data_IF_547627550248
#
_entry.id   IF_547627550248
#
_cell.length_a   1.000
_cell.length_b   1.000
_cell.length_c   1.000
_cell.angle_alpha   90.00
_cell.angle_beta   90.00
_cell.angle_gamma   90.00
#
_symmetry.space_group_name_H-M   'P 1'
#
loop_
_entity.id
_entity.type
_entity.pdbx_description
1 polymer ?
#
# COMPACT_ATOMS: atom_id res chain seq x y z
N UNK A 1 24.10 -9.62 5.90
CA UNK A 1 23.46 -9.72 6.77
C UNK A 1 23.56 -11.15 7.74
N UNK A 2 24.34 -11.71 8.33
CA UNK A 2 24.61 -12.81 9.33
C UNK A 2 23.57 -12.57 10.08
N UNK A 3 22.88 -13.46 10.31
CA UNK A 3 21.57 -13.84 11.19
C UNK A 3 22.32 -13.92 12.37
N UNK A 4 21.20 -13.44 14.05
CA UNK A 4 21.88 -13.84 15.23
C UNK A 4 22.53 -15.04 15.18
N UNK A 5 23.79 -15.33 15.37
CA UNK A 5 24.34 -16.50 16.25
C UNK A 5 23.16 -17.05 16.80
N UNK A 6 23.00 -18.61 16.66
CA UNK A 6 22.52 -20.01 17.06
C UNK A 6 22.89 -20.38 18.64
N UNK A 7 24.01 -19.52 18.90
CA UNK A 7 25.14 -20.07 20.02
C UNK A 7 24.71 -19.04 21.16
N UNK A 8 25.01 -17.78 20.60
CA UNK A 8 24.55 -17.12 21.91
C UNK A 8 23.65 -16.57 22.03
N UNK A 9 22.60 -17.13 21.78
CA UNK A 9 21.22 -17.22 22.51
C UNK A 9 20.30 -17.18 24.18
N UNK A 10 19.91 -16.19 24.74
CA UNK A 10 19.39 -16.70 25.89
C UNK A 10 18.44 -17.77 25.95
N UNK A 11 18.03 -18.33 26.87
CA UNK A 11 17.13 -19.86 26.86
C UNK A 11 15.50 -19.34 26.72
N UNK A 12 15.05 -17.80 26.84
CA UNK A 12 13.78 -17.64 26.04
C UNK A 12 13.63 -17.44 24.69
N UNK A 13 14.89 -16.66 24.43
CA UNK A 13 14.71 -16.68 22.63
C UNK A 13 14.94 -18.24 21.89
N UNK A 14 16.02 -19.21 22.63
CA UNK A 14 15.59 -20.29 22.28
C UNK A 14 14.52 -21.26 21.76
N UNK A 15 13.43 -20.80 22.83
CA UNK A 15 12.05 -21.26 23.65
C UNK A 15 11.42 -20.45 22.15
N UNK A 16 11.46 -19.49 21.94
CA UNK A 16 10.67 -18.73 21.17
C UNK A 16 10.96 -18.77 19.97
N UNK A 17 12.27 -19.25 19.28
CA UNK A 17 12.34 -19.75 17.92
C UNK A 17 11.98 -21.16 17.78
N UNK A 18 11.83 -22.40 18.82
CA UNK A 18 11.27 -23.27 18.43
C UNK A 18 10.02 -23.28 18.24
N UNK A 19 9.37 -22.22 19.30
CA UNK A 19 7.68 -22.30 19.18
C UNK A 19 7.78 -21.96 17.61
N UNK A 20 8.41 -20.58 16.77
CA UNK A 20 7.92 -20.49 15.79
C UNK A 20 8.56 -21.69 14.80
N UNK A 21 9.24 -22.43 14.91
CA UNK A 21 9.90 -23.18 14.43
C UNK A 21 8.29 -24.71 14.31
N UNK A 22 8.61 -24.55 15.54
CA UNK A 22 7.14 -25.83 15.17
C UNK A 22 5.60 -25.28 14.62
N UNK A 23 5.27 -23.94 14.89
CA UNK A 23 4.20 -23.30 14.09
C UNK A 23 4.09 -23.40 12.94
N UNK A 24 5.56 -23.46 12.34
CA UNK A 24 5.57 -23.22 10.42
C UNK A 24 6.04 -24.43 10.39
N UNK A 25 5.91 -25.76 10.84
CA UNK A 25 6.35 -27.40 10.66
C UNK A 25 4.69 -27.86 10.50
N UNK A 26 3.68 -26.91 11.31
CA UNK A 26 2.44 -27.80 11.47
C UNK A 26 1.41 -27.09 9.96
N UNK A 27 1.58 -26.11 9.87
CA UNK A 27 1.37 -25.28 8.46
C UNK A 27 1.48 -25.56 7.57
N UNK A 28 2.77 -25.81 7.27
CA UNK A 28 3.42 -26.55 5.99
C UNK A 28 2.85 -28.01 6.50
N UNK A 29 2.77 -29.02 7.06
CA UNK A 29 2.23 -29.73 6.93
C UNK A 29 0.79 -29.95 6.33
N UNK A 30 0.01 -28.81 6.97
CA UNK A 30 -1.55 -28.90 6.69
C UNK A 30 -2.01 -28.22 5.33
N UNK A 31 -0.36 -27.35 4.74
CA UNK A 31 -0.79 -26.78 3.45
C UNK A 31 -0.02 -27.94 2.28
N UNK A 32 0.93 -28.83 2.84
CA UNK A 32 1.20 -29.86 1.70
C UNK A 32 0.03 -31.40 1.92
N UNK A 33 -0.81 -31.61 3.01
CA UNK A 33 -1.47 -32.73 2.70
C UNK A 33 -2.76 -31.98 1.82
N UNK A 34 -3.21 -30.60 2.16
CA UNK A 34 -4.40 -30.32 0.98
C UNK A 34 -4.05 -29.99 -0.40
N UNK A 35 -2.55 -29.78 -0.76
CA UNK A 35 -2.40 -29.96 -1.72
C UNK A 35 -2.00 -31.20 -2.70
N UNK A 36 -1.64 -31.76 -1.86
CA UNK A 36 -0.62 -33.62 -2.72
C UNK A 36 -2.52 -34.51 -2.94
N UNK A 37 -3.52 -34.36 -2.27
CA UNK A 37 -4.68 -34.61 -2.01
C UNK A 37 -5.08 -34.67 -3.69
N UNK A 38 -5.29 -36.04 -4.05
CA UNK A 38 -5.57 -36.11 -5.73
C UNK A 38 -6.94 -35.76 -6.14
N UNK A 39 -8.13 -36.01 -5.19
CA UNK A 39 -9.30 -35.74 -5.25
C UNK A 39 -9.91 -33.82 -5.06
N UNK A 40 -9.18 -33.50 -4.33
CA UNK A 40 -9.38 -31.83 -4.43
C UNK A 40 -10.20 -31.16 -6.15
N UNK A 41 -9.72 -31.69 -7.16
CA UNK A 41 -11.14 -31.06 -7.79
C UNK A 41 -11.88 -32.15 -8.08
N UNK A 42 -12.58 -33.13 -7.94
CA UNK A 42 -13.55 -34.18 -7.65
C UNK A 42 -14.82 -33.28 -6.51
N UNK A 43 -14.33 -32.69 -5.81
CA UNK A 43 -15.29 -31.61 -4.57
C UNK A 43 -15.64 -30.51 -5.27
N UNK A 44 -15.02 -30.21 -6.71
CA UNK A 44 -15.96 -28.52 -6.71
C UNK A 44 -15.45 -27.82 -6.71
N UNK A 45 -14.64 -27.92 -6.04
CA UNK A 45 -13.76 -26.02 -5.66
C UNK A 45 -12.29 -26.10 -5.70
N UNK A 46 -12.32 -26.92 -7.46
CA UNK A 46 -10.65 -26.96 -8.30
C UNK A 46 -10.34 -25.52 -8.15
N UNK A 47 -9.64 -25.43 -7.81
CA UNK A 47 -8.03 -24.28 -8.35
C UNK A 47 -7.05 -23.68 -7.56
N UNK A 48 -7.58 -23.46 -6.20
CA UNK A 48 -6.67 -23.42 -5.51
C UNK A 48 -6.17 -23.81 -3.57
N UNK A 49 -5.72 -24.18 -2.95
CA UNK A 49 -6.11 -24.21 -1.51
C UNK A 49 -5.94 -22.90 -0.96
N UNK A 50 -7.44 -22.72 -0.28
CA UNK A 50 -7.64 -21.87 0.77
C UNK A 50 -6.33 -21.69 1.35
N UNK A 51 -6.48 -20.08 1.86
CA UNK A 51 -5.81 -19.40 3.03
C UNK A 51 -6.41 -19.05 3.90
N UNK A 52 -6.94 -19.49 4.82
CA UNK A 52 -7.44 -18.68 5.89
C UNK A 52 -6.74 -17.25 6.60
N UNK A 53 -5.32 -17.08 6.44
CA UNK A 53 -4.60 -16.59 6.81
C UNK A 53 -4.59 -15.24 5.51
N UNK A 54 -4.31 -15.32 4.53
CA UNK A 54 -4.97 -14.60 3.64
C UNK A 54 -6.50 -13.95 3.41
N UNK A 55 -7.32 -14.90 4.00
CA UNK A 55 -8.36 -13.86 3.89
C UNK A 55 -8.31 -13.21 4.90
N UNK A 56 -7.84 -13.23 6.22
CA UNK A 56 -8.12 -12.71 7.44
C UNK A 56 -7.17 -11.50 7.01
N UNK A 57 -6.23 -11.24 6.07
CA UNK A 57 -5.43 -10.00 5.87
C UNK A 57 -6.68 -9.33 4.57
N UNK A 58 -6.84 -9.82 3.93
CA UNK A 58 -7.89 -8.94 2.88
C UNK A 58 -9.29 -8.75 3.41
N UNK A 59 -9.63 -9.45 4.41
CA UNK A 59 -10.78 -8.50 5.62
C UNK A 59 -10.62 -7.62 6.03
N UNK A 60 -9.19 -7.37 7.01
CA UNK A 60 -8.46 -6.18 7.68
C UNK A 60 -7.98 -5.09 7.02
N UNK A 61 -8.37 -5.77 5.69
CA UNK A 61 -7.93 -4.04 4.62
C UNK A 61 -9.47 -3.55 4.48
N UNK A 62 -10.25 -4.37 3.82
CA UNK A 62 -11.72 -3.88 3.36
C UNK A 62 -12.13 -3.20 4.79
N UNK A 63 -12.06 -4.14 6.51
CA UNK A 63 -12.65 -3.35 7.26
C UNK A 63 -11.95 -2.19 8.27
N UNK A 64 -11.19 -1.70 7.29
CA UNK A 64 -9.86 -0.42 7.89
C UNK A 64 -10.84 0.61 7.97
N UNK A 65 -12.43 0.97 7.73
CA UNK A 65 -13.13 2.27 8.24
C UNK A 65 -13.64 2.13 9.44
N UNK A 66 -14.18 0.65 9.86
CA UNK A 66 -14.64 0.23 10.91
C UNK A 66 -14.23 0.37 12.33
N UNK A 67 -12.98 0.01 11.68
CA UNK A 67 -11.81 0.36 13.15
C UNK A 67 -10.99 1.37 12.93
N UNK A 68 -11.70 2.46 12.47
CA UNK A 68 -11.16 3.70 12.29
C UNK A 68 -11.11 4.55 13.56
N UNK A 69 -9.80 5.26 13.94
CA UNK A 69 -10.01 5.80 15.42
C UNK A 69 -9.81 7.49 15.01
N UNK A 70 -10.60 8.02 14.61
CA UNK A 70 -9.85 9.85 14.94
C UNK A 70 -9.28 10.10 15.99
N UNK A 71 -7.33 10.34 15.34
CA UNK A 71 -6.65 10.70 16.50
C UNK A 71 -5.87 12.11 15.53
N UNK A 72 -5.44 12.93 17.05
CA UNK A 72 -4.69 13.96 16.07
C UNK A 72 -3.67 13.81 15.09
N UNK A 73 -2.83 13.13 14.81
CA UNK A 73 -1.94 12.41 14.18
C UNK A 73 -2.70 12.20 12.59
N UNK A 74 -3.77 11.06 12.54
CA UNK A 74 -4.46 11.02 11.53
C UNK A 74 -5.07 12.32 11.07
N UNK A 75 -5.44 13.08 11.91
CA UNK A 75 -6.35 14.77 10.70
C UNK A 75 -5.13 14.77 10.15
N UNK A 76 -3.68 15.45 11.48
CA UNK A 76 -2.92 16.45 10.45
C UNK A 76 -2.40 15.12 9.41
N UNK A 77 -2.16 14.17 8.97
CA UNK A 77 -1.76 13.26 7.48
C UNK A 77 -3.00 13.68 7.05
N UNK A 78 -4.37 13.37 6.97
CA UNK A 78 -5.69 13.39 6.26
C UNK A 78 -5.67 14.91 5.75
N UNK A 79 -5.98 16.07 6.44
CA UNK A 79 -5.47 16.93 5.79
C UNK A 79 -4.31 17.87 5.46
N UNK A 80 -3.36 17.47 5.37
CA UNK A 80 -1.83 17.50 4.81
C UNK A 80 -1.82 16.71 3.41
N UNK A 81 -2.35 15.26 2.99
CA UNK A 81 -2.47 15.00 2.28
C UNK A 81 -3.45 15.77 0.92
N UNK A 82 -4.56 16.12 1.82
CA UNK A 82 -5.25 16.55 1.03
C UNK A 82 -5.42 17.93 0.44
N UNK A 83 -5.03 18.81 1.12
CA UNK A 83 -4.57 20.34 1.30
C UNK A 83 -3.70 20.73 0.39
N UNK A 84 -2.65 20.30 0.76
CA UNK A 84 -1.07 20.08 0.10
C UNK A 84 -0.99 20.45 -1.16
N UNK A 85 -1.30 19.43 -1.98
CA UNK A 85 -1.29 18.98 -3.75
C UNK A 85 -2.93 19.87 -4.12
N UNK A 86 -3.80 19.92 -3.52
CA UNK A 86 -4.74 21.44 -4.08
C UNK A 86 -4.08 22.42 -3.98
N UNK A 87 -3.98 23.18 -2.60
CA UNK A 87 -3.03 23.90 -2.61
C UNK A 87 -1.96 24.43 -3.64
N UNK A 88 -0.94 23.58 -3.73
CA UNK A 88 0.07 23.32 -4.50
C UNK A 88 -0.05 23.30 -5.87
N UNK A 89 -0.93 22.68 -6.76
CA UNK A 89 -1.93 23.07 -8.32
C UNK A 89 -2.05 24.07 -7.84
N UNK A 90 -3.54 24.44 -7.17
CA UNK A 90 -3.69 25.62 -7.56
C UNK A 90 -2.65 26.95 -7.38
N UNK A 91 -1.77 27.21 -7.04
CA UNK A 91 -0.99 28.11 -6.86
C UNK A 91 0.10 27.83 -8.21
N UNK A 92 0.67 26.51 -8.82
CA UNK A 92 1.35 26.40 -9.88
C UNK A 92 0.43 27.19 -11.39
N UNK A 93 -0.93 27.09 -11.20
CA UNK A 93 -1.64 26.98 -12.02
C UNK A 93 -1.68 28.65 -12.13
N UNK A 94 -2.24 29.47 -10.82
CA UNK A 94 -2.04 30.53 -10.43
C UNK A 94 -1.09 31.26 -11.83
N UNK A 95 0.06 31.16 -10.94
CA UNK A 95 1.86 31.61 -11.40
C UNK A 95 1.86 31.33 -12.89
N UNK A 96 1.36 30.00 -13.68
CA UNK A 96 1.65 30.01 -14.62
C UNK A 96 1.05 30.85 -15.76
N UNK A 97 -0.52 31.08 -15.49
CA UNK A 97 -1.32 32.06 -15.76
C UNK A 97 -0.92 33.41 -15.85
N UNK A 98 -0.53 33.74 -14.87
CA UNK A 98 0.28 34.68 -14.38
C UNK A 98 1.33 35.39 -15.15
N UNK A 99 1.84 34.43 -15.54
CA UNK A 99 3.45 34.71 -16.08
C UNK A 99 3.34 34.77 -17.40
N UNK A 100 2.35 33.83 -18.51
CA UNK A 100 1.81 34.00 -19.49
C UNK A 100 0.86 35.45 -19.49
N UNK A 101 0.44 35.88 -19.09
CA UNK A 101 -0.31 36.87 -19.49
C UNK A 101 0.46 38.31 -19.59
N UNK A 102 1.42 38.13 -18.83
CA UNK A 102 2.31 39.15 -18.47
C UNK A 102 3.67 38.82 -19.82
N UNK A 103 4.15 37.85 -20.04
CA UNK A 103 4.81 37.68 -21.65
C UNK A 103 3.86 38.42 -22.98
N UNK A 104 2.43 37.55 -22.94
CA UNK A 104 1.14 38.54 -23.71
C UNK A 104 1.58 39.82 -23.76
N UNK A 105 1.39 40.64 -22.54
CA UNK A 105 1.27 41.91 -22.16
C UNK A 105 2.49 42.65 -22.80
N UNK A 106 3.87 42.31 -22.69
CA UNK A 106 5.27 42.55 -23.23
C UNK A 106 5.74 42.49 -24.40
N UNK A 107 4.79 41.75 -25.19
CA UNK A 107 5.03 41.18 -26.98
C UNK A 107 6.48 39.98 -27.01
N UNK A 108 6.79 39.77 -26.39
CA UNK A 108 7.16 38.28 -26.04
C UNK A 108 7.11 37.16 -26.78
N UNK A 109 6.30 37.18 -27.15
CA UNK A 109 5.19 35.79 -27.35
C UNK A 109 4.32 36.35 -29.07
N UNK A 110 4.53 36.04 -30.26
CA UNK A 110 3.81 36.39 -31.06
C UNK A 110 2.45 35.83 -31.36
N UNK A 111 1.31 36.68 -31.77
CA UNK A 111 0.55 36.52 -31.96
C UNK A 111 -0.07 35.21 -32.62
N UNK A 112 0.87 34.30 -33.73
CA UNK A 112 0.88 33.09 -34.42
C UNK A 112 1.14 31.69 -32.77
N UNK A 113 1.51 32.50 -32.36
CA UNK A 113 2.31 31.56 -31.03
C UNK A 113 1.88 31.50 -30.12
N UNK A 114 -0.02 31.90 -29.86
CA UNK A 114 -0.47 31.92 -28.57
C UNK A 114 -1.33 30.64 -28.42
N UNK A 115 -1.51 30.00 -27.30
CA UNK A 115 -2.30 29.15 -27.07
C UNK A 115 -3.74 29.11 -27.48
N UNK A 116 -4.42 28.50 -27.37
CA UNK A 116 -6.18 29.02 -27.57
C UNK A 116 -6.76 30.82 -28.54
N UNK A 117 -5.69 30.87 -29.55
CA UNK A 117 -6.13 32.23 -30.00
C UNK A 117 -7.49 32.05 -31.21
N UNK A 118 -8.09 31.54 -31.35
CA UNK A 118 -9.06 30.37 -32.33
C UNK A 118 -10.37 30.67 -31.69
N UNK A 119 -10.59 30.00 -30.01
CA UNK A 119 -11.57 29.87 -29.40
C UNK A 119 -11.95 31.13 -27.82
#
# INVERSE_FOLDING_TARGET
MSGPSTYDLTEQARNLLEQKAKRRAVLRQEYLKLKTNPFQHASGEGGAVFDPAIQRYNAMKVSGFEYFKPTGKSAVYGMGMLVIPMMGYFYLMYKQRTELEAKYRRGEVAYKDRNFKFI
#
